data_IF_787872006876
#
_entry.id   IF_787872006876
#
_cell.length_a   1.000
_cell.length_b   1.000
_cell.length_c   1.000
_cell.angle_alpha   90.00
_cell.angle_beta   90.00
_cell.angle_gamma   90.00
#
_symmetry.space_group_name_H-M   'P 1'
#
loop_
_entity.id
_entity.type
_entity.pdbx_description
1 polymer ?
#
# COMPACT_ATOMS: atom_id res chain seq x y z
N UNK A 1 -10.30 0.90 4.25
CA UNK A 1 -9.26 0.69 4.44
C UNK A 1 -8.90 -0.87 3.31
N UNK A 2 -7.91 -0.63 2.95
CA UNK A 2 -7.59 -1.45 2.26
C UNK A 2 -6.02 -1.89 2.75
N UNK A 3 -5.38 -3.40 2.98
CA UNK A 3 -4.09 -3.79 3.18
C UNK A 3 -3.47 -4.33 2.67
N UNK A 4 -2.38 -4.73 2.53
CA UNK A 4 -1.10 -5.04 1.55
C UNK A 4 -0.44 -5.66 2.60
N UNK A 5 -0.35 -7.23 2.60
CA UNK A 5 0.21 -7.67 3.38
C UNK A 5 1.53 -7.63 2.72
N UNK A 6 2.87 -7.60 2.82
CA UNK A 6 4.20 -7.61 1.48
C UNK A 6 5.06 -8.26 2.85
N UNK A 7 5.16 -9.37 2.62
CA UNK A 7 5.87 -11.16 3.23
C UNK A 7 7.21 -11.30 2.44
N UNK A 8 7.35 -10.25 1.68
CA UNK A 8 8.68 -10.42 0.63
C UNK A 8 10.27 -10.32 1.21
N UNK A 9 11.21 -11.11 1.19
CA UNK A 9 12.57 -10.22 1.99
C UNK A 9 12.72 -9.12 0.36
N UNK A 10 13.91 -8.87 0.97
CA UNK A 10 14.55 -7.29 -0.27
C UNK A 10 15.73 -7.80 -0.76
N UNK A 11 15.99 -9.14 -1.03
CA UNK A 11 17.03 -9.81 -1.36
C UNK A 11 17.69 -9.72 -2.92
N UNK A 12 16.27 -9.26 -3.53
CA UNK A 12 16.09 -8.73 -5.00
C UNK A 12 15.29 -7.42 -4.97
N UNK A 13 15.80 -6.47 -4.70
CA UNK A 13 15.40 -4.82 -4.32
C UNK A 13 14.87 -4.63 -6.00
N UNK A 14 15.22 -4.71 -6.63
CA UNK A 14 14.74 -4.26 -8.38
C UNK A 14 13.14 -4.92 -8.25
N UNK A 15 13.12 -5.96 -8.42
CA UNK A 15 12.04 -6.74 -8.61
C UNK A 15 11.03 -6.94 -7.38
N UNK A 16 11.66 -6.77 -6.20
CA UNK A 16 10.69 -6.45 -5.09
C UNK A 16 9.65 -4.78 -5.35
N UNK A 17 10.44 -4.13 -5.25
CA UNK A 17 9.61 -2.28 -5.78
C UNK A 17 9.02 -2.86 -6.97
N UNK A 18 9.05 -3.52 -8.17
CA UNK A 18 8.21 -3.36 -9.34
C UNK A 18 7.10 -4.24 -9.15
N UNK A 19 7.13 -5.07 -7.74
CA UNK A 19 6.29 -6.02 -7.58
C UNK A 19 4.99 -5.63 -6.77
N UNK A 20 5.43 -4.31 -5.80
CA UNK A 20 4.96 -3.53 -5.26
C UNK A 20 4.35 -2.42 -5.41
N UNK A 21 5.02 -1.88 -6.17
CA UNK A 21 4.37 -0.61 -7.73
C UNK A 21 3.17 -1.54 -8.12
N UNK A 22 3.30 -2.51 -8.70
CA UNK A 22 2.10 -3.09 -9.88
C UNK A 22 0.80 -3.62 -8.63
N UNK A 23 1.41 -3.70 -7.14
CA UNK A 23 0.29 -4.21 -6.08
C UNK A 23 -0.19 -3.21 -5.86
N UNK A 24 0.48 -1.61 -5.55
CA UNK A 24 -0.10 -0.19 -5.26
C UNK A 24 -1.40 0.22 -6.12
N UNK A 25 -0.32 0.15 -7.61
CA UNK A 25 -1.20 0.47 -8.62
C UNK A 25 -2.91 -0.15 -8.84
N UNK A 26 -2.94 -1.43 -9.00
CA UNK A 26 -3.90 -2.17 -8.52
C UNK A 26 -4.94 -1.91 -7.85
N UNK A 27 -4.86 -1.79 -6.40
CA UNK A 27 -5.52 -0.90 -5.40
C UNK A 27 -6.28 0.42 -5.59
N UNK A 28 -5.13 1.26 -5.87
CA UNK A 28 -5.96 2.91 -6.38
C UNK A 28 -6.64 2.56 -7.61
N UNK A 29 -6.50 1.76 -8.66
CA UNK A 29 -7.25 2.01 -9.51
C UNK A 29 -8.60 1.02 -8.83
N UNK A 30 -8.59 0.12 -8.34
CA UNK A 30 -9.73 -0.29 -7.92
C UNK A 30 -10.72 0.67 -7.03
N UNK A 31 -9.92 1.36 -6.08
CA UNK A 31 -10.80 2.35 -5.29
C UNK A 31 -11.07 3.72 -6.60
N UNK A 32 -10.27 3.97 -7.26
CA UNK A 32 -10.73 5.12 -8.05
C UNK A 32 -12.05 4.83 -9.12
N UNK A 33 -11.96 3.30 -9.96
CA UNK A 33 -12.53 3.36 -10.49
C UNK A 33 -14.43 2.96 -10.01
N UNK A 34 -14.12 3.09 -8.31
CA UNK A 34 -15.28 3.04 -7.44
C UNK A 34 -15.95 1.52 -7.87
N UNK A 35 -15.32 0.63 -8.14
CA UNK A 35 -15.03 -0.66 -7.83
C UNK A 35 -15.35 -1.14 -6.12
N UNK A 36 -14.51 -0.87 -5.06
CA UNK A 36 -14.54 -0.81 -3.85
C UNK A 36 -15.60 -0.30 -3.62
N UNK A 37 -16.05 0.85 -3.66
CA UNK A 37 -17.80 1.04 -3.01
C UNK A 37 -18.54 0.75 -3.92
N UNK A 38 -18.82 -0.29 -5.04
CA UNK A 38 -19.85 -1.35 -5.39
C UNK A 38 -19.97 -2.33 -4.42
N UNK A 39 -18.44 -3.21 -4.20
CA UNK A 39 -18.08 -3.55 -3.21
C UNK A 39 -19.09 -3.72 -1.73
N UNK A 40 -18.21 -2.23 -1.67
CA UNK A 40 -18.54 -1.60 -0.27
C UNK A 40 -19.52 -0.51 0.09
N UNK A 41 -20.47 -0.71 0.13
CA UNK A 41 -21.75 0.66 -0.22
C UNK A 41 -21.42 1.53 0.98
N UNK A 42 -21.29 1.04 1.98
CA UNK A 42 -21.28 1.42 3.23
C UNK A 42 -20.18 2.31 3.79
N UNK A 43 -19.16 2.36 3.12
CA UNK A 43 -17.68 3.23 2.86
C UNK A 43 -17.63 4.00 1.85
N UNK A 44 -19.04 4.76 1.01
CA UNK A 44 -19.23 6.05 0.11
C UNK A 44 -18.77 6.81 1.07
N UNK A 45 -18.22 8.18 0.88
CA UNK A 45 -18.07 9.28 1.69
C UNK A 45 -17.41 9.12 2.53
N UNK A 46 -16.53 8.00 3.18
CA UNK A 46 -15.47 7.74 4.02
C UNK A 46 -14.64 7.94 3.33
N UNK A 47 -12.79 8.28 3.99
CA UNK A 47 -11.97 8.24 3.54
C UNK A 47 -11.52 7.09 3.44
N UNK A 48 -10.57 6.62 2.48
CA UNK A 48 -10.25 5.44 2.30
C UNK A 48 -8.60 5.28 1.97
N UNK A 49 -8.16 4.27 2.97
CA UNK A 49 -6.31 3.95 3.52
C UNK A 49 -6.05 3.12 2.68
N UNK A 50 -5.05 3.09 1.97
CA UNK A 50 -4.28 1.89 1.49
C UNK A 50 -2.79 2.08 2.74
N UNK A 51 -2.74 0.51 3.23
CA UNK A 51 -1.82 0.20 3.98
C UNK A 51 -0.97 -0.53 3.60
N UNK A 52 0.31 -0.69 3.80
CA UNK A 52 1.47 -1.50 3.51
C UNK A 52 2.10 -2.07 4.70
N UNK A 53 2.10 -3.10 4.94
CA UNK A 53 2.79 -3.97 5.93
C UNK A 53 3.37 -4.59 5.85
N UNK A 54 4.72 -4.02 6.32
CA UNK A 54 6.02 -5.06 5.63
C UNK A 54 6.33 -5.91 6.77
N UNK A 55 6.63 -6.99 6.52
CA UNK A 55 7.38 -8.11 7.04
C UNK A 55 8.49 -8.58 7.98
N UNK A 56 9.16 -8.08 6.42
CA UNK A 56 10.25 -8.12 6.50
C UNK A 56 11.29 -6.73 6.31
N UNK A 57 12.60 -6.39 7.56
CA UNK A 57 13.27 -5.37 7.80
C UNK A 57 13.79 -4.84 6.20
N UNK A 58 12.94 -3.39 5.91
CA UNK A 58 13.18 -2.29 4.81
C UNK A 58 14.76 -1.85 4.83
N UNK A 59 15.26 -1.92 3.40
CA UNK A 59 16.43 -1.43 3.60
C UNK A 59 16.35 0.13 3.31
N UNK A 60 17.34 1.23 3.87
CA UNK A 60 17.23 1.93 4.23
C UNK A 60 17.02 3.19 2.55
N UNK A 61 17.80 2.53 1.32
CA UNK A 61 17.72 3.02 0.64
C UNK A 61 16.44 2.84 -0.29
N UNK A 62 15.89 2.20 -0.38
CA UNK A 62 14.18 1.87 -0.71
C UNK A 62 13.19 3.01 0.12
N UNK A 63 13.69 3.76 1.15
CA UNK A 63 12.80 4.41 1.87
C UNK A 63 11.77 5.47 0.59
N UNK A 64 12.80 6.35 -0.36
CA UNK A 64 12.33 6.86 -1.21
C UNK A 64 11.01 6.37 -2.02
N UNK A 65 10.64 4.69 -2.18
CA UNK A 65 9.89 4.28 -2.83
C UNK A 65 8.41 4.68 -2.30
N UNK A 66 8.38 4.75 -0.79
CA UNK A 66 7.37 4.45 -0.11
C UNK A 66 7.02 6.24 0.20
N UNK A 67 7.09 7.11 0.01
CA UNK A 67 7.67 8.28 0.04
C UNK A 67 6.95 9.11 -1.29
N UNK A 68 7.71 8.48 -2.49
CA UNK A 68 6.87 8.57 -3.49
C UNK A 68 5.20 7.87 -3.90
N UNK A 69 5.02 6.89 -3.22
CA UNK A 69 3.95 6.15 -2.86
C UNK A 69 3.12 7.22 -2.38
N UNK A 70 3.64 7.45 -1.02
CA UNK A 70 2.25 8.27 -0.40
C UNK A 70 2.28 9.81 -1.19
N UNK A 71 3.14 9.82 -1.72
CA UNK A 71 2.31 11.45 -2.52
C UNK A 71 1.83 10.98 -3.40
N UNK A 72 2.08 9.61 -4.33
CA UNK A 72 0.92 9.54 -5.57
C UNK A 72 -0.32 9.28 -5.02
N UNK A 73 -0.91 8.59 -4.01
CA UNK A 73 -1.42 8.07 -3.57
C UNK A 73 -2.64 9.03 -2.90
N UNK A 74 -1.45 10.09 -2.05
CA UNK A 74 -2.58 11.36 -1.76
C UNK A 74 -3.24 12.36 -2.75
N UNK A 75 -2.00 12.93 -3.56
CA UNK A 75 -2.56 13.42 -4.78
C UNK A 75 -3.68 12.74 -5.31
N UNK A 76 -4.24 11.51 -5.29
CA UNK A 76 -5.28 10.74 -5.94
C UNK A 76 -6.74 11.05 -4.80
N UNK A 77 -6.30 11.37 -3.96
CA UNK A 77 -7.70 11.36 -2.36
C UNK A 77 -7.59 10.30 -1.66
N UNK A 78 -6.79 9.48 -2.02
CA UNK A 78 -6.83 8.45 -0.74
C UNK A 78 -5.79 8.47 0.38
N UNK A 79 -6.20 8.02 1.28
CA UNK A 79 -5.04 8.20 2.53
C UNK A 79 -3.89 7.04 2.27
N UNK A 80 -2.21 7.05 2.61
CA UNK A 80 -1.11 5.95 2.48
C UNK A 80 -0.38 5.61 3.93
N UNK A 81 -0.63 4.74 4.54
CA UNK A 81 0.45 4.65 5.51
C UNK A 81 1.32 2.80 5.50
N UNK A 82 2.51 2.95 5.66
CA UNK A 82 3.73 1.76 6.13
C UNK A 82 3.72 1.09 7.48
N UNK A 83 3.50 0.23 7.59
CA UNK A 83 3.42 -0.47 8.98
C UNK A 83 4.77 -1.28 8.93
N UNK A 84 5.39 -1.57 10.08
CA UNK A 84 6.48 -2.60 10.29
C UNK A 84 5.78 -3.44 11.01
N UNK A 85 5.35 -4.51 10.58
CA UNK A 85 4.19 -6.19 11.76
C UNK A 85 5.98 -6.70 12.24
N UNK A 86 6.05 -6.28 13.37
CA UNK A 86 6.87 -7.41 14.25
C UNK A 86 5.90 -8.86 14.66
N UNK A 87 6.23 -10.12 14.99
CA UNK A 87 5.34 -11.15 15.25
C UNK A 87 5.08 -11.05 17.04
N UNK A 88 4.99 -9.99 17.43
CA UNK A 88 4.22 -9.35 18.93
C UNK A 88 3.05 -8.60 18.34
N UNK A 89 2.82 -7.93 17.53
CA UNK A 89 1.94 -7.33 17.29
C UNK A 89 0.97 -7.85 16.16
N UNK A 90 0.48 -9.53 15.91
CA UNK A 90 -0.90 -10.04 15.71
C UNK A 90 -1.72 -10.59 16.83
#
# INVERSE_FOLDING_TARGET
MLSIVDDLDWDDVENHLELLENKLNLYCVFVLEGQFYKEHPDAVGRPVMISVALLSIMPAEVQWFFTAAAVSVEKAGLQFEVQHLSKGNL
#
